data_IF_801623438060
#
_entry.id   IF_801623438060
#
_cell.length_a   1.000
_cell.length_b   1.000
_cell.length_c   1.000
_cell.angle_alpha   90.00
_cell.angle_beta   90.00
_cell.angle_gamma   90.00
#
_symmetry.space_group_name_H-M   'P 1'
#
loop_
_entity.id
_entity.type
_entity.pdbx_description
1 polymer ?
#
# COMPACT_ATOMS: atom_id res chain seq x y z
N UNK A 1 -22.90 -10.35 3.64
CA UNK A 1 -21.72 -9.26 4.49
C UNK A 1 -20.84 -10.58 4.36
N UNK A 2 -20.23 -11.37 5.09
CA UNK A 2 -19.39 -12.19 4.47
C UNK A 2 -18.94 -12.31 3.13
N UNK A 3 -19.89 -12.02 2.07
CA UNK A 3 -19.35 -11.63 0.86
C UNK A 3 -18.97 -10.48 0.52
N UNK A 4 -18.46 -9.07 0.94
CA UNK A 4 -17.62 -8.07 0.53
C UNK A 4 -16.43 -8.50 1.36
N UNK A 5 -16.11 -9.30 2.57
CA UNK A 5 -15.38 -9.80 3.13
C UNK A 5 -14.05 -10.26 1.98
N UNK A 6 -15.33 -11.50 2.01
CA UNK A 6 -14.51 -12.32 1.08
C UNK A 6 -13.93 -11.81 -0.67
N UNK A 7 -14.88 -11.10 -0.93
CA UNK A 7 -14.64 -10.51 -2.48
C UNK A 7 -13.53 -9.63 -2.01
N UNK A 8 -13.36 -8.82 -0.69
CA UNK A 8 -12.15 -7.91 -0.90
C UNK A 8 -10.70 -8.59 -0.85
N UNK A 9 -10.86 -9.43 -0.04
CA UNK A 9 -9.74 -10.66 0.20
C UNK A 9 -9.21 -11.43 -1.14
N UNK A 10 -10.22 -11.94 -1.81
CA UNK A 10 -9.96 -12.90 -3.37
C UNK A 10 -9.78 -11.76 -4.22
N UNK A 11 -10.11 -10.62 -4.40
CA UNK A 11 -9.39 -9.08 -5.03
C UNK A 11 -7.91 -8.81 -4.56
N UNK A 12 -7.93 -8.54 -3.62
CA UNK A 12 -6.64 -8.40 -2.58
C UNK A 12 -5.47 -9.37 -3.03
N UNK A 13 -5.70 -10.61 -2.85
CA UNK A 13 -5.09 -12.55 -3.08
C UNK A 13 -4.46 -11.84 -4.32
N UNK A 14 -5.59 -11.95 -5.66
CA UNK A 14 -5.28 -11.95 -6.93
C UNK A 14 -4.33 -10.44 -7.51
N UNK A 15 -4.42 -9.23 -6.84
CA UNK A 15 -3.67 -8.23 -7.32
C UNK A 15 -2.35 -8.12 -6.96
N UNK A 16 -2.09 -8.76 -5.15
CA UNK A 16 -1.34 -8.36 -4.50
C UNK A 16 -0.29 -9.88 -4.92
N UNK A 17 -0.64 -10.68 -5.42
CA UNK A 17 0.21 -11.95 -6.40
C UNK A 17 0.90 -11.70 -7.45
N UNK A 18 0.31 -10.60 -8.35
CA UNK A 18 0.65 -10.15 -8.95
C UNK A 18 2.24 -9.29 -9.32
N UNK A 19 2.26 -8.37 -7.94
CA UNK A 19 3.24 -7.36 -7.55
C UNK A 19 4.68 -7.80 -7.55
N UNK A 20 5.46 -7.11 -8.65
CA UNK A 20 6.82 -7.69 -8.56
C UNK A 20 7.36 -6.69 -8.56
N UNK A 21 6.91 -5.18 -8.65
CA UNK A 21 8.22 -4.05 -8.18
C UNK A 21 7.25 -2.99 -8.07
N UNK A 22 8.26 -1.87 -7.66
CA UNK A 22 7.21 -0.59 -6.97
C UNK A 22 6.91 -0.45 -7.69
N UNK A 23 6.35 0.11 -9.21
CA UNK A 23 5.26 0.75 -10.55
C UNK A 23 4.29 -0.40 -9.86
N UNK A 24 4.01 -1.69 -9.86
CA UNK A 24 3.16 -2.35 -9.55
C UNK A 24 2.62 -2.36 -8.30
N UNK A 25 3.30 -1.99 -7.24
CA UNK A 25 2.74 -1.22 -6.38
C UNK A 25 1.99 -0.17 -6.29
N UNK A 26 2.42 0.60 -6.86
CA UNK A 26 1.63 2.17 -7.10
C UNK A 26 0.13 1.78 -7.74
N UNK A 27 0.51 0.77 -8.79
CA UNK A 27 -0.76 0.62 -9.56
C UNK A 27 -1.87 0.22 -8.45
N UNK A 28 -1.15 -0.99 -7.68
CA UNK A 28 -1.93 -1.93 -6.69
C UNK A 28 -2.86 -0.69 -5.73
N UNK A 29 -1.99 0.33 -5.37
CA UNK A 29 -2.40 1.85 -4.34
C UNK A 29 -3.18 2.24 -4.84
N UNK A 30 -3.21 2.80 -6.09
CA UNK A 30 -4.24 3.88 -7.32
C UNK A 30 -5.65 3.20 -7.50
N UNK A 31 -5.57 1.93 -7.58
CA UNK A 31 -6.92 0.86 -7.36
C UNK A 31 -7.56 1.11 -6.21
N UNK A 32 -6.62 0.50 -5.01
CA UNK A 32 -7.70 0.46 -3.47
C UNK A 32 -7.91 2.00 -3.46
N UNK A 33 -7.14 2.80 -3.27
CA UNK A 33 -7.97 4.19 -3.40
C UNK A 33 -9.14 4.80 -4.22
N UNK A 34 -9.33 4.37 -5.18
CA UNK A 34 -10.41 4.58 -6.45
C UNK A 34 -11.75 3.15 -5.39
N UNK A 35 -11.43 2.28 -5.05
CA UNK A 35 -12.20 1.23 -4.24
C UNK A 35 -12.56 2.12 -2.99
N UNK A 36 -11.79 2.36 -2.02
CA UNK A 36 -11.84 3.34 -0.80
C UNK A 36 -12.97 4.58 -1.17
N UNK A 37 -12.57 5.45 -2.27
CA UNK A 37 -13.25 6.47 -2.61
C UNK A 37 -14.67 6.05 -2.93
N UNK A 38 -14.79 5.28 -3.82
CA UNK A 38 -16.47 4.86 -4.06
C UNK A 38 -17.45 4.05 -2.60
N UNK A 39 -18.52 5.06 -2.73
CA UNK A 39 -19.12 4.94 -1.64
C UNK A 39 -19.91 3.33 -1.34
N UNK A 40 -19.82 2.52 -2.50
CA UNK A 40 -20.67 1.78 -2.61
C UNK A 40 -19.49 0.41 -3.33
N UNK A 41 -18.55 0.44 -2.94
CA UNK A 41 -17.60 -0.75 -3.38
C UNK A 41 -17.11 -1.35 -2.24
N UNK A 42 -17.28 -2.82 -2.50
CA UNK A 42 -16.97 -3.79 -1.16
C UNK A 42 -16.26 -3.62 -0.24
N UNK A 43 -14.90 -2.64 -0.05
CA UNK A 43 -14.04 -2.04 0.20
C UNK A 43 -14.44 -1.07 0.89
N UNK A 44 -15.26 0.03 0.95
CA UNK A 44 -15.75 1.04 1.68
C UNK A 44 -17.02 0.20 2.66
N UNK A 45 -17.46 -0.45 1.70
CA UNK A 45 -18.48 -1.06 2.69
C UNK A 45 -17.92 -2.09 3.95
N UNK A 46 -17.03 -2.83 3.26
CA UNK A 46 -15.92 -3.52 4.64
C UNK A 46 -15.40 -2.25 5.84
N UNK A 47 -15.15 -1.72 5.13
CA UNK A 47 -14.21 -1.10 6.56
C UNK A 47 -15.26 -0.17 7.39
N UNK A 48 -16.07 0.16 6.92
CA UNK A 48 -17.28 1.38 7.03
C UNK A 48 -18.55 -0.06 8.38
N UNK A 49 -17.98 -1.27 7.95
CA UNK A 49 -19.21 -2.05 9.24
C UNK A 49 -18.93 -1.87 10.37
N UNK A 50 -19.50 -1.63 11.38
CA UNK A 50 -18.67 -1.76 12.83
C UNK A 50 -19.90 -2.46 13.49
N UNK A 51 -20.54 -3.25 13.02
CA UNK A 51 -21.68 -4.16 14.13
C UNK A 51 -21.51 -6.17 14.19
N UNK A 52 -19.67 -6.07 13.18
CA UNK A 52 -19.01 -7.67 13.34
C UNK A 52 -17.96 -7.09 13.23
N UNK A 53 -17.29 -7.17 14.79
CA UNK A 53 -15.99 -6.52 14.87
C UNK A 53 -15.08 -8.02 14.88
N UNK A 54 -15.73 -9.23 15.47
CA UNK A 54 -14.38 -10.56 14.69
C UNK A 54 -14.44 -10.48 13.55
N UNK A 55 -15.20 -10.54 12.45
CA UNK A 55 -15.35 -10.62 11.19
C UNK A 55 -14.19 -9.63 10.50
N UNK A 56 -14.59 -8.37 11.16
CA UNK A 56 -13.71 -7.18 10.84
C UNK A 56 -11.90 -7.37 11.05
N UNK A 57 -12.00 -8.03 12.40
CA UNK A 57 -10.57 -7.92 12.76
C UNK A 57 -10.04 -9.09 11.52
N UNK A 58 -10.69 -10.30 11.66
CA UNK A 58 -10.44 -11.44 10.39
C UNK A 58 -10.15 -11.39 9.44
N UNK A 59 -10.65 -9.76 8.98
CA UNK A 59 -10.27 -9.58 7.23
C UNK A 59 -8.92 -9.11 7.62
N UNK A 60 -9.18 -7.95 8.27
CA UNK A 60 -8.06 -7.14 8.64
C UNK A 60 -6.72 -8.08 9.00
N UNK A 61 -6.97 -8.76 9.73
CA UNK A 61 -5.60 -9.69 10.03
C UNK A 61 -4.98 -10.50 8.27
N UNK A 62 -5.72 -11.31 7.81
CA UNK A 62 -5.77 -11.44 6.38
C UNK A 62 -5.48 -10.36 5.45
N UNK A 63 -5.93 -9.62 5.53
CA UNK A 63 -4.95 -8.41 4.59
C UNK A 63 -4.07 -8.14 4.61
N UNK A 64 -3.40 -7.68 6.10
CA UNK A 64 -2.47 -7.48 6.43
C UNK A 64 -1.52 -8.34 6.50
N UNK A 65 -1.34 -9.65 6.22
CA UNK A 65 -0.83 -10.93 5.75
C UNK A 65 -0.30 -10.90 4.35
N UNK A 66 -1.48 -10.65 3.59
CA UNK A 66 -1.32 -10.51 1.98
C UNK A 66 0.01 -9.45 1.93
N UNK A 67 -0.26 -8.39 1.94
CA UNK A 67 0.39 -7.47 2.19
C UNK A 67 1.85 -7.74 2.59
N UNK A 68 1.97 -7.89 3.66
CA UNK A 68 3.19 -8.64 4.47
C UNK A 68 4.20 -9.33 3.49
N UNK A 69 3.58 -10.32 2.84
CA UNK A 69 3.83 -10.99 1.84
C UNK A 69 4.64 -10.46 0.83
N UNK A 70 3.62 -9.73 0.03
CA UNK A 70 3.98 -9.05 -1.06
C UNK A 70 5.33 -8.19 -1.19
N UNK A 71 5.20 -7.04 0.79
CA UNK A 71 6.29 -6.57 0.53
C UNK A 71 8.13 -7.31 0.94
N UNK A 72 7.42 -8.88 1.16
CA UNK A 72 9.11 -9.41 1.53
C UNK A 72 9.21 -9.89 0.43
N UNK A 73 8.54 -10.16 -0.51
CA UNK A 73 8.84 -10.70 -1.85
C UNK A 73 9.42 -9.47 -2.93
N UNK A 74 8.69 -8.17 -2.79
CA UNK A 74 9.77 -6.82 -3.04
C UNK A 74 10.91 -6.67 -2.81
N UNK A 75 11.37 -6.85 -1.31
CA UNK A 75 12.45 -7.00 -0.14
C UNK A 75 13.29 -7.83 -0.62
N UNK A 76 12.71 -9.28 -1.27
CA UNK A 76 14.00 -10.72 -1.59
C UNK A 76 14.48 -10.16 -2.77
N UNK A 77 13.48 -9.09 -3.41
CA UNK A 77 13.78 -9.56 -5.20
C UNK A 77 14.42 -8.44 -5.41
N UNK A 78 15.14 -6.99 -4.75
CA UNK A 78 16.11 -6.16 -4.71
C UNK A 78 15.24 -5.03 -5.50
N UNK A 79 13.95 -5.03 -5.92
CA UNK A 79 13.16 -4.13 -6.69
C UNK A 79 13.00 -2.94 -5.94
N UNK A 80 13.22 -2.72 -4.43
CA UNK A 80 13.41 -1.53 -3.68
C UNK A 80 14.67 -0.72 -4.07
N UNK A 81 14.27 -0.13 -4.68
CA UNK A 81 15.47 1.64 -5.08
C UNK A 81 16.89 0.98 -4.99
N UNK A 82 17.42 0.35 -5.69
CA UNK A 82 18.98 0.32 -5.50
C UNK A 82 19.71 1.38 -5.79
N UNK A 83 19.34 2.31 -5.49
CA UNK A 83 20.31 3.78 -5.46
C UNK A 83 20.50 4.55 -4.46
N UNK A 84 21.51 4.85 -4.23
CA UNK A 84 22.16 5.62 -3.67
C UNK A 84 23.85 5.64 -3.63
N UNK A 85 24.70 5.57 -4.52
CA UNK A 85 25.66 5.73 -3.99
C UNK A 85 26.84 5.13 -3.06
N UNK A 86 28.23 4.52 -3.15
CA UNK A 86 29.22 3.91 -2.50
C UNK A 86 28.78 5.60 -1.79
N UNK A 87 29.32 5.74 0.01
CA UNK A 87 29.89 6.45 0.78
C UNK A 87 28.34 6.95 1.66
N UNK A 88 27.60 6.57 1.74
CA UNK A 88 27.03 6.46 3.32
C UNK A 88 26.49 5.52 3.54
N UNK A 89 26.97 4.25 4.22
CA UNK A 89 25.96 3.52 5.04
C UNK A 89 25.74 3.91 5.74
N UNK A 90 24.36 4.21 6.43
CA UNK A 90 23.31 3.87 7.36
C UNK A 90 22.83 2.88 6.77
N UNK A 91 22.74 1.93 7.79
CA UNK A 91 22.70 0.76 7.58
C UNK A 91 21.18 1.08 7.76
N UNK A 92 20.80 0.37 6.14
CA UNK A 92 19.57 -0.05 6.16
C UNK A 92 18.64 -0.77 7.02
N UNK A 93 17.86 -0.10 8.01
CA UNK A 93 17.60 -0.39 8.97
C UNK A 93 16.30 -1.44 8.25
N UNK A 94 16.71 -2.94 8.68
CA UNK A 94 15.74 -4.32 8.06
C UNK A 94 14.20 -3.80 8.21
N UNK A 95 13.97 -3.22 7.24
CA UNK A 95 12.40 -2.84 6.66
C UNK A 95 11.57 -4.05 7.27
N UNK A 96 11.03 -4.19 8.26
CA UNK A 96 10.32 -5.04 8.64
C UNK A 96 8.86 -5.40 8.02
N UNK A 97 8.97 -6.28 6.84
CA UNK A 97 7.32 -5.91 6.34
C UNK A 97 6.21 -6.23 6.76
N UNK A 98 6.09 -6.93 7.82
CA UNK A 98 5.07 -7.13 8.86
C UNK A 98 4.47 -5.82 9.73
N UNK A 99 5.69 -4.77 9.95
CA UNK A 99 5.49 -3.44 10.53
C UNK A 99 4.58 -2.28 9.74
N UNK A 100 5.62 -2.58 8.35
CA UNK A 100 5.00 -2.05 7.29
C UNK A 100 3.41 -2.48 6.81
N UNK A 101 3.31 -3.38 6.76
CA UNK A 101 1.83 -3.87 6.37
C UNK A 101 1.08 -3.13 7.26
N UNK A 102 0.95 -3.50 8.48
CA UNK A 102 0.11 -2.88 9.80
C UNK A 102 0.47 -0.85 9.27
N UNK A 103 1.44 -0.44 9.12
CA UNK A 103 1.33 0.97 8.86
C UNK A 103 0.31 1.04 7.69
N UNK A 104 0.82 0.81 6.40
CA UNK A 104 -0.41 0.68 5.24
C UNK A 104 -1.45 0.37 5.75
N UNK A 105 -2.24 -0.56 6.30
CA UNK A 105 -3.79 -1.21 6.53
C UNK A 105 -4.50 -0.04 7.32
N UNK A 106 -3.29 0.93 8.90
CA UNK A 106 -3.78 1.94 9.24
C UNK A 106 -4.00 2.84 8.41
N UNK A 107 -2.93 3.67 7.65
CA UNK A 107 -3.29 4.46 6.23
C UNK A 107 -4.27 4.25 5.38
N UNK A 108 -4.59 3.24 5.10
CA UNK A 108 -6.24 2.77 4.63
C UNK A 108 -7.24 2.92 5.52
N UNK A 109 -7.49 2.62 6.88
CA UNK A 109 -8.27 2.83 7.30
C UNK A 109 -8.16 3.93 7.91
N UNK A 110 -7.56 5.24 8.37
CA UNK A 110 -7.66 6.17 8.99
C UNK A 110 -7.20 6.58 7.71
N UNK A 111 -6.99 6.83 6.83
CA UNK A 111 -6.86 8.03 5.74
C UNK A 111 -8.54 8.18 4.91
N UNK A 112 -8.82 6.70 4.49
CA UNK A 112 -10.30 6.20 4.03
C UNK A 112 -11.61 7.17 4.95
N UNK A 113 -11.10 7.09 6.80
CA UNK A 113 -12.16 7.58 7.13
C UNK A 113 -11.76 9.51 6.81
N UNK A 114 -10.84 9.68 7.07
CA UNK A 114 -10.74 11.36 7.42
C UNK A 114 -11.30 11.22 5.93
N UNK A 115 -11.11 10.87 4.61
CA UNK A 115 -11.24 11.29 3.04
C UNK A 115 -13.13 11.41 2.67
N UNK A 116 -13.59 10.28 3.33
CA UNK A 116 -15.01 10.24 3.73
C UNK A 116 -15.68 11.15 4.29
N UNK A 117 -14.86 11.84 5.65
CA UNK A 117 -15.33 13.13 6.37
C UNK A 117 -15.18 14.21 5.74
N UNK A 118 -14.38 14.51 4.89
CA UNK A 118 -13.66 16.03 4.04
C UNK A 118 -14.26 15.32 2.83
N UNK A 119 -14.96 14.48 2.32
CA UNK A 119 -14.95 14.59 0.92
C UNK A 119 -14.09 14.77 0.06
N UNK A 120 -13.28 14.32 0.33
CA UNK A 120 -11.47 14.87 -0.55
C UNK A 120 -10.71 13.78 -0.42
N UNK A 121 -10.23 12.73 -1.38
CA UNK A 121 -9.45 11.90 -1.47
C UNK A 121 -7.53 11.97 -0.68
N UNK A 122 -7.45 13.44 -0.93
CA UNK A 122 -6.57 13.69 -0.22
C UNK A 122 -6.05 13.20 0.81
N UNK A 123 -6.38 13.03 2.20
CA UNK A 123 -6.01 12.32 3.20
C UNK A 123 -5.53 10.69 3.14
N UNK A 124 -6.29 10.09 2.43
CA UNK A 124 -6.02 8.93 1.83
C UNK A 124 -4.99 8.99 1.27
N UNK A 125 -4.50 9.26 0.07
CA UNK A 125 -2.99 9.52 -0.48
C UNK A 125 -2.26 9.90 -0.24
N UNK A 126 -2.14 11.10 0.65
CA UNK A 126 -0.72 11.51 1.56
C UNK A 126 -0.86 10.30 2.91
N UNK A 127 -1.66 9.52 3.17
CA UNK A 127 -1.68 8.51 4.22
C UNK A 127 -0.73 7.50 3.58
N UNK A 128 -1.19 7.24 2.54
CA UNK A 128 -0.61 6.23 1.58
C UNK A 128 0.96 6.53 0.86
N UNK A 129 1.02 7.88 0.69
CA UNK A 129 2.73 8.23 0.03
C UNK A 129 3.78 8.00 1.26
N UNK A 130 3.01 8.33 2.72
CA UNK A 130 3.71 8.41 3.64
C UNK A 130 4.33 6.54 3.93
N UNK A 131 3.25 5.72 4.04
CA UNK A 131 3.14 4.26 4.20
C UNK A 131 3.84 3.46 3.30
N UNK A 132 3.93 3.89 2.28
CA UNK A 132 4.82 3.46 1.12
C UNK A 132 6.15 3.92 0.39
N UNK A 133 6.61 5.40 0.79
CA UNK A 133 7.51 5.79 0.81
C UNK A 133 9.02 5.13 1.09
N UNK A 134 8.85 4.16 1.79
CA UNK A 134 10.36 3.04 1.58
C UNK A 134 10.25 2.00 0.19
N UNK A 135 9.29 1.74 -0.83
CA UNK A 135 8.61 0.75 -1.71
C UNK A 135 8.50 1.36 -2.53
N UNK A 136 8.72 3.24 -2.62
CA UNK A 136 8.50 3.97 -4.19
C UNK A 136 9.53 3.87 -4.49
N UNK A 137 9.85 3.84 -5.96
CA UNK A 137 10.64 3.53 -7.27
C UNK A 137 11.04 5.26 -7.05
N UNK A 138 12.00 5.39 -6.82
CA UNK A 138 13.03 6.64 -7.26
C UNK A 138 12.44 6.64 -9.03
N UNK A 139 11.80 7.51 -9.36
CA UNK A 139 11.72 7.90 -10.78
C UNK A 139 13.24 8.59 -10.51
N UNK A 140 14.01 8.57 -11.71
CA UNK A 140 15.59 9.29 -11.34
C UNK A 140 15.10 10.02 -12.46
N UNK A 141 15.24 11.74 -11.89
CA UNK A 141 14.69 13.00 -12.12
C UNK A 141 16.62 13.33 -11.98
N UNK A 142 17.77 12.10 -13.56
CA UNK A 142 18.38 12.59 -13.82
C UNK A 142 18.25 13.94 -14.36
N UNK A 143 19.14 14.62 -13.98
CA UNK A 143 19.58 16.08 -15.05
C UNK A 143 20.16 15.58 -16.20
N UNK A 144 19.35 15.71 -17.31
CA UNK A 144 20.37 16.09 -18.23
C UNK A 144 21.16 16.65 -18.58
N UNK A 145 22.24 16.15 -18.61
CA UNK A 145 23.75 16.69 -18.17
C UNK A 145 24.05 17.09 -19.88
N UNK A 146 23.31 17.90 -20.59
CA UNK A 146 23.53 18.14 -22.29
C UNK A 146 25.42 18.30 -21.92
N UNK A 147 26.33 17.76 -22.46
CA UNK A 147 27.42 17.93 -22.88
C UNK A 147 27.41 18.42 -24.08
N UNK A 148 28.12 19.47 -24.11
CA UNK A 148 28.13 20.35 -25.47
C UNK A 148 30.23 20.70 -25.54
N UNK A 149 31.07 19.99 -26.18
CA UNK A 149 31.98 20.42 -26.66
C UNK A 149 32.27 21.69 -27.06
#
# INVERSE_FOLDING_TARGET
MRTCFAEVLARESACLAGVTDGAMLADWRRRVVKELMTPRSPYALALRHSGDVPERAALLDRWRELIAETLERLLQSGAVGNSLCSSAQTPRGDIDAQKAAVLILAALHGGSTLSQIARDPWPLNAALDFALAPFAATEDDGPTRTRNE
#
